data_IF_316835651626
#
_entry.id   IF_316835651626
#
_cell.length_a   1.000
_cell.length_b   1.000
_cell.length_c   1.000
_cell.angle_alpha   90.00
_cell.angle_beta   90.00
_cell.angle_gamma   90.00
#
_symmetry.space_group_name_H-M   'P 1'
#
loop_
_entity.id
_entity.type
_entity.pdbx_description
1 polymer ?
#
# COMPACT_ATOMS: atom_id res chain seq x y z
N UNK A 1 -10.35 -16.52 1.16
CA UNK A 1 -9.62 -15.44 0.98
C UNK A 1 -9.16 -15.95 -0.43
N UNK A 2 -8.46 -16.74 -1.00
CA UNK A 2 -7.94 -17.04 -1.79
C UNK A 2 -8.92 -17.83 -3.08
N UNK A 3 -9.91 -18.07 -3.17
CA UNK A 3 -11.01 -18.18 -4.02
C UNK A 3 -11.75 -16.67 -4.95
N UNK A 4 -11.34 -15.59 -3.83
CA UNK A 4 -11.52 -13.97 -4.67
C UNK A 4 -10.90 -13.76 -5.96
N UNK A 5 -9.15 -14.42 -5.56
CA UNK A 5 -8.03 -13.95 -6.19
C UNK A 5 -8.07 -15.08 -7.72
N UNK A 6 -8.49 -15.94 -7.56
CA UNK A 6 -8.53 -17.14 -7.91
C UNK A 6 -9.34 -17.13 -9.24
N UNK A 7 -10.42 -16.84 -9.62
CA UNK A 7 -11.56 -16.29 -10.51
C UNK A 7 -10.93 -15.42 -11.63
N UNK A 8 -10.16 -14.42 -11.16
CA UNK A 8 -9.72 -13.37 -12.49
C UNK A 8 -8.82 -14.01 -13.81
N UNK A 9 -9.46 -14.01 -15.00
CA UNK A 9 -8.30 -13.89 -16.16
C UNK A 9 -6.85 -13.21 -16.24
N UNK A 10 -5.93 -13.91 -16.13
CA UNK A 10 -4.18 -13.82 -15.95
C UNK A 10 -4.15 -12.42 -17.38
N UNK A 11 -4.70 -11.83 -17.68
CA UNK A 11 -4.33 -10.40 -18.54
C UNK A 11 -4.10 -8.92 -18.03
N UNK A 12 -5.22 -9.03 -16.67
CA UNK A 12 -4.50 -8.14 -16.32
C UNK A 12 -3.76 -7.64 -15.64
N UNK A 13 -2.66 -6.82 -16.13
CA UNK A 13 -1.33 -6.65 -15.30
C UNK A 13 -1.82 -5.66 -13.48
N UNK A 14 -1.56 -6.53 -12.66
CA UNK A 14 -1.54 -6.40 -11.30
C UNK A 14 -0.79 -5.35 -10.93
N UNK A 15 -1.13 -4.14 -10.87
CA UNK A 15 -0.54 -2.35 -10.66
C UNK A 15 -0.91 -2.25 -9.18
N UNK A 16 -0.10 -1.38 -8.65
CA UNK A 16 -0.16 -0.72 -7.33
C UNK A 16 -0.07 0.60 -7.95
N UNK A 17 -1.45 1.24 -7.37
CA UNK A 17 -1.52 2.83 -7.96
C UNK A 17 -0.82 3.24 -6.62
N UNK A 18 0.52 4.22 -6.84
CA UNK A 18 0.90 5.06 -5.70
C UNK A 18 1.24 6.80 -6.52
N UNK A 19 1.16 7.42 -5.33
CA UNK A 19 0.73 8.90 -5.81
C UNK A 19 2.35 9.69 -5.08
N UNK A 20 2.80 10.55 -5.26
CA UNK A 20 3.69 11.53 -4.95
C UNK A 20 2.66 12.81 -4.41
N UNK A 21 3.35 13.25 -2.81
CA UNK A 21 2.53 13.90 -2.23
C UNK A 21 3.15 15.79 -2.22
N UNK A 22 2.50 16.83 -2.88
CA UNK A 22 2.53 18.04 -2.38
C UNK A 22 3.12 18.41 -0.80
N UNK A 23 2.14 17.79 0.16
CA UNK A 23 2.37 18.38 1.56
C UNK A 23 3.14 17.87 2.51
N UNK A 24 3.43 16.71 1.93
CA UNK A 24 5.00 15.91 2.11
C UNK A 24 5.87 15.98 1.03
N UNK A 25 6.04 17.03 0.81
CA UNK A 25 7.16 17.09 -0.44
C UNK A 25 7.96 15.58 -0.72
N UNK A 26 7.54 15.27 -1.61
CA UNK A 26 8.69 13.99 -1.61
C UNK A 26 8.23 12.45 -1.56
N UNK A 27 7.21 12.48 -0.65
CA UNK A 27 7.02 11.25 0.51
C UNK A 27 5.83 10.95 -1.25
N UNK A 28 6.17 9.47 -1.25
CA UNK A 28 4.97 8.32 -2.18
C UNK A 28 3.96 7.87 -1.07
N UNK A 29 2.64 7.50 -1.69
CA UNK A 29 2.18 7.10 -0.54
C UNK A 29 0.99 6.26 -1.67
N UNK A 30 -0.01 5.46 -1.04
CA UNK A 30 -1.47 5.32 -1.59
C UNK A 30 -2.41 6.14 -1.11
N UNK A 31 -3.13 6.62 -2.02
CA UNK A 31 -4.09 7.57 -1.48
C UNK A 31 -5.02 6.94 -0.61
N UNK A 32 -5.86 8.56 0.37
CA UNK A 32 -5.90 7.63 1.86
C UNK A 32 -5.58 9.29 2.28
N UNK A 33 -6.25 9.28 3.49
CA UNK A 33 -6.62 10.56 4.52
C UNK A 33 -7.37 10.24 5.88
N UNK A 34 -7.45 10.95 6.50
CA UNK A 34 -8.01 11.13 8.04
C UNK A 34 -9.60 11.00 7.67
N UNK A 35 -10.10 9.66 8.64
CA UNK A 35 -11.67 10.17 8.47
C UNK A 35 -12.51 11.25 8.98
N UNK A 36 -13.30 11.41 8.59
CA UNK A 36 -14.23 12.23 8.78
C UNK A 36 -15.45 11.75 8.95
N UNK A 37 -15.73 12.97 10.01
CA UNK A 37 -17.55 12.74 10.68
C UNK A 37 -18.28 12.02 9.76
N UNK A 38 -18.44 12.05 8.47
CA UNK A 38 -19.51 11.84 7.36
C UNK A 38 -18.66 10.75 6.75
N UNK A 39 -17.85 9.96 7.13
CA UNK A 39 -17.25 8.47 6.57
C UNK A 39 -17.82 7.59 7.66
N UNK A 40 -18.68 6.79 7.01
CA UNK A 40 -19.56 5.43 7.56
C UNK A 40 -18.58 4.46 8.24
N UNK A 41 -17.20 4.45 7.60
CA UNK A 41 -16.80 3.56 8.29
C UNK A 41 -14.89 3.66 7.13
N UNK A 42 -13.93 2.84 7.49
CA UNK A 42 -12.48 3.24 6.97
C UNK A 42 -12.53 3.08 5.63
N UNK A 43 -13.86 1.84 4.58
CA UNK A 43 -13.90 2.26 3.57
C UNK A 43 -14.82 3.22 2.90
N UNK A 44 -15.29 3.88 3.28
CA UNK A 44 -16.10 5.07 2.82
C UNK A 44 -14.91 6.23 2.97
N UNK A 45 -14.05 6.41 4.05
CA UNK A 45 -12.85 7.13 4.43
C UNK A 45 -11.73 7.19 3.14
N UNK A 46 -11.39 5.72 2.29
CA UNK A 46 -10.56 5.30 1.51
C UNK A 46 -11.31 5.91 0.28
N UNK A 47 -12.25 5.72 0.07
CA UNK A 47 -12.82 6.12 -1.25
C UNK A 47 -13.15 7.45 -2.04
N UNK A 48 -13.46 7.93 -0.70
CA UNK A 48 -13.78 9.52 -0.24
C UNK A 48 -12.13 9.82 -0.85
N UNK A 49 -11.46 9.53 -0.14
CA UNK A 49 -9.81 10.27 -0.39
C UNK A 49 -9.61 9.67 -1.71
N UNK A 50 -9.68 8.53 -2.13
CA UNK A 50 -9.17 8.33 -3.75
C UNK A 50 -9.83 9.34 -4.56
N UNK A 51 -11.63 9.59 -4.01
CA UNK A 51 -11.92 10.69 -4.98
C UNK A 51 -11.80 11.47 -4.89
N UNK A 52 -11.25 12.36 -4.26
CA UNK A 52 -10.53 13.72 -3.86
C UNK A 52 -9.30 14.02 -4.50
N UNK A 53 -8.25 12.95 -4.20
CA UNK A 53 -6.96 13.26 -4.50
C UNK A 53 -6.39 12.65 -6.32
N UNK A 54 -7.46 11.71 -6.66
CA UNK A 54 -7.08 11.14 -7.93
C UNK A 54 -8.09 10.75 -9.02
N UNK A 55 -9.89 11.38 -8.47
CA UNK A 55 -10.89 10.99 -9.51
C UNK A 55 -11.51 9.81 -9.60
N UNK A 56 -10.81 8.38 -8.46
CA UNK A 56 -11.50 7.66 -8.89
C UNK A 56 -12.48 7.45 -8.13
N UNK A 57 -13.70 7.01 -9.02
CA UNK A 57 -15.37 7.07 -8.41
C UNK A 57 -15.45 5.88 -7.95
N UNK A 58 -16.30 5.72 -7.03
CA UNK A 58 -16.71 4.39 -6.13
C UNK A 58 -17.16 3.51 -7.04
N UNK A 59 -17.84 3.55 -8.24
CA UNK A 59 -18.58 2.87 -9.30
C UNK A 59 -17.14 2.21 -9.66
N UNK A 60 -15.59 2.81 -10.13
CA UNK A 60 -14.91 2.48 -10.45
C UNK A 60 -13.80 1.54 -10.50
N UNK A 61 -14.26 1.27 -8.65
CA UNK A 61 -13.35 0.18 -7.45
C UNK A 61 -14.06 -0.63 -7.12
N UNK A 62 -13.68 -2.14 -7.31
CA UNK A 62 -13.95 -3.04 -6.12
C UNK A 62 -13.68 -3.32 -5.35
N UNK A 63 -13.68 -2.97 -3.71
CA UNK A 63 -13.57 -3.34 -2.84
C UNK A 63 -13.54 -5.02 -2.29
N UNK A 64 -12.19 -5.58 -2.14
CA UNK A 64 -11.98 -6.91 -1.77
C UNK A 64 -11.67 -7.07 -0.81
N UNK A 65 -11.13 -6.31 0.37
CA UNK A 65 -10.97 -6.45 1.58
C UNK A 65 -10.24 -5.16 2.01
N UNK A 66 -10.54 -5.64 3.67
CA UNK A 66 -9.47 -4.41 4.10
C UNK A 66 -7.85 -5.32 4.72
N UNK A 67 -6.85 -5.10 4.91
CA UNK A 67 -5.79 -5.48 5.76
C UNK A 67 -5.59 -4.82 7.00
N UNK A 68 -4.65 -6.05 7.76
CA UNK A 68 -4.04 -6.26 8.73
C UNK A 68 -3.99 -4.62 9.37
N UNK A 69 -4.08 -3.74 10.25
CA UNK A 69 -4.21 -2.66 10.42
C UNK A 69 -2.59 -2.51 10.73
N UNK A 70 -2.16 -1.07 10.73
CA UNK A 70 -0.75 -0.73 11.23
C UNK A 70 -1.04 0.60 12.12
N UNK A 71 -0.39 0.55 12.77
CA UNK A 71 -0.21 1.88 14.34
C UNK A 71 1.31 2.70 13.56
N UNK A 72 1.35 3.77 13.77
CA UNK A 72 1.86 4.45 12.99
C UNK A 72 2.25 5.93 14.17
N UNK A 73 2.95 5.72 14.78
CA UNK A 73 3.00 6.89 16.13
C UNK A 73 1.72 7.06 16.55
N UNK A 74 0.97 7.66 17.01
CA UNK A 74 -0.20 8.41 17.18
C UNK A 74 -1.56 7.42 16.36
N UNK A 75 -1.25 6.97 15.13
CA UNK A 75 -2.33 7.29 14.10
C UNK A 75 -2.41 5.50 14.29
N UNK A 76 -3.23 5.12 14.17
CA UNK A 76 -4.21 3.88 12.97
C UNK A 76 -4.38 3.75 11.63
N UNK A 77 -3.78 3.70 10.97
CA UNK A 77 -4.10 2.91 9.36
C UNK A 77 -4.55 2.16 9.25
N UNK A 78 -5.70 2.03 8.45
CA UNK A 78 -6.46 0.81 7.69
C UNK A 78 -6.02 0.79 6.27
N UNK A 79 -5.77 -0.64 5.84
CA UNK A 79 -5.18 -0.33 4.25
C UNK A 79 -6.64 -0.94 3.60
N UNK A 80 -7.26 -0.72 2.77
CA UNK A 80 -8.04 -1.04 1.92
C UNK A 80 -7.38 -1.30 0.58
N UNK A 81 -8.02 -2.62 -0.19
CA UNK A 81 -7.64 -3.08 -1.33
C UNK A 81 -9.07 -3.55 -2.08
N UNK A 82 -8.79 -2.17 -3.02
CA UNK A 82 -9.45 -2.68 -4.19
C UNK A 82 -9.22 -3.21 -5.91
N UNK A 83 -9.80 -3.63 -6.64
CA UNK A 83 -9.39 -3.70 -8.44
C UNK A 83 -10.17 -2.32 -8.66
N UNK A 84 -9.34 -1.43 -9.65
CA UNK A 84 -9.73 -0.33 -10.64
C UNK A 84 -10.01 -1.04 -11.58
N UNK A 85 -11.47 -0.30 -12.75
CA UNK A 85 -11.30 -0.35 -13.63
C UNK A 85 -10.43 0.32 -14.46
N UNK A 86 -10.03 -0.77 -15.58
CA UNK A 86 -9.42 -0.68 -16.86
C UNK A 86 -9.65 0.53 -17.37
N UNK A 87 -10.57 1.03 -17.35
CA UNK A 87 -11.00 2.42 -17.70
C UNK A 87 -10.60 3.57 -17.34
N UNK A 88 -10.08 3.37 -16.15
CA UNK A 88 -10.01 4.53 -15.14
C UNK A 88 -8.63 5.66 -15.80
N UNK A 89 -8.70 7.00 -15.47
CA UNK A 89 -7.59 7.83 -15.90
C UNK A 89 -7.80 8.68 -14.57
N UNK A 90 -6.09 8.32 -13.82
CA UNK A 90 -6.03 9.26 -13.01
C UNK A 90 -5.96 10.54 -13.49
N UNK A 91 -7.08 11.16 -12.14
CA UNK A 91 -6.93 12.94 -12.46
C UNK A 91 -6.28 13.52 -11.15
N UNK A 92 -4.83 13.69 -11.25
CA UNK A 92 -4.88 14.27 -9.94
C UNK A 92 -4.93 15.26 -9.18
N UNK A 93 -5.63 15.59 -8.32
CA UNK A 93 -5.77 16.97 -8.08
C UNK A 93 -4.67 17.80 -7.31
N UNK A 94 -4.17 18.49 -8.05
CA UNK A 94 -3.21 19.71 -8.02
C UNK A 94 -3.14 20.26 -6.73
N UNK A 95 -3.55 20.92 -5.74
CA UNK A 95 -3.45 21.00 -4.53
C UNK A 95 -2.53 20.24 -3.21
N UNK A 96 -2.93 18.87 -3.96
CA UNK A 96 -2.65 17.33 -2.74
C UNK A 96 -1.35 16.49 -3.73
N UNK A 97 -1.90 16.41 -4.89
CA UNK A 97 -1.19 15.32 -5.79
C UNK A 97 0.19 15.93 -6.64
N UNK A 98 1.11 15.61 -6.49
CA UNK A 98 1.96 16.16 -7.64
C UNK A 98 2.41 15.11 -8.84
N UNK A 99 2.38 14.15 -8.98
CA UNK A 99 2.19 13.07 -9.65
C UNK A 99 1.47 11.72 -9.24
N UNK A 100 1.08 10.87 -10.09
CA UNK A 100 0.43 9.83 -10.04
C UNK A 100 1.39 8.50 -11.19
N UNK A 101 1.67 7.60 -10.40
CA UNK A 101 2.28 6.18 -11.33
C UNK A 101 1.66 4.83 -10.62
N UNK A 102 1.95 4.15 -12.12
CA UNK A 102 1.80 2.83 -11.70
C UNK A 102 3.30 2.12 -11.32
N UNK A 103 3.23 0.71 -10.43
CA UNK A 103 3.82 0.10 -10.50
C UNK A 103 3.57 -1.66 -10.22
N UNK A 104 3.91 -2.20 -11.47
CA UNK A 104 3.78 -3.89 -11.70
C UNK A 104 4.03 -4.40 -10.06
N UNK A 105 2.98 -5.12 -9.66
CA UNK A 105 3.08 -5.94 -8.07
C UNK A 105 4.23 -6.64 -8.31
N UNK A 106 4.92 -7.13 -9.00
CA UNK A 106 5.80 -8.29 -9.27
C UNK A 106 7.07 -7.57 -9.11
N UNK A 107 7.10 -6.27 -9.43
CA UNK A 107 8.14 -5.02 -8.69
C UNK A 107 8.65 -5.26 -7.23
N UNK A 108 7.87 -5.60 -6.22
CA UNK A 108 7.89 -5.61 -4.79
C UNK A 108 8.35 -7.03 -4.61
N UNK A 109 8.62 -8.07 -5.64
CA UNK A 109 8.85 -9.29 -5.50
C UNK A 109 10.40 -9.53 -6.02
N UNK A 110 10.66 -9.05 -6.79
CA UNK A 110 11.91 -8.90 -7.73
C UNK A 110 12.25 -7.05 -7.59
N UNK A 111 12.87 -6.33 -7.40
CA UNK A 111 12.97 -5.46 -7.81
C UNK A 111 14.61 -5.35 -8.42
N UNK A 112 14.72 -4.36 -9.56
CA UNK A 112 15.92 -4.08 -9.65
C UNK A 112 16.89 -3.22 -8.50
N UNK A 113 16.10 -2.13 -8.02
CA UNK A 113 17.35 -1.59 -6.78
C UNK A 113 16.06 -1.62 -5.36
N UNK A 114 16.55 -2.43 -4.34
CA UNK A 114 16.29 -2.45 -3.04
C UNK A 114 17.00 -2.16 -2.18
N UNK A 115 16.70 -1.89 -1.18
CA UNK A 115 17.38 -1.49 0.27
C UNK A 115 16.77 -1.89 1.42
N UNK A 116 17.35 -2.43 2.35
CA UNK A 116 16.60 -2.57 4.03
C UNK A 116 17.75 -1.24 4.94
N UNK A 117 16.91 -0.34 5.22
CA UNK A 117 17.19 0.32 6.67
C UNK A 117 16.49 -0.09 7.64
N UNK A 118 17.87 0.04 8.62
CA UNK A 118 17.03 -0.17 10.13
C UNK A 118 16.28 0.65 10.75
N UNK A 119 14.86 0.80 11.33
CA UNK A 119 14.12 1.58 11.84
C UNK A 119 14.86 2.58 12.83
N UNK A 120 14.62 4.10 13.45
CA UNK A 120 14.80 4.07 14.58
C UNK A 120 14.30 3.45 15.68
N UNK A 121 13.69 2.71 15.70
CA UNK A 121 13.10 2.08 16.89
C UNK A 121 13.89 0.55 17.28
N UNK A 122 14.44 0.03 16.09
CA UNK A 122 15.58 -1.35 15.97
C UNK A 122 15.04 -1.76 15.70
N UNK A 123 13.30 -2.70 15.73
CA UNK A 123 12.66 -3.79 16.03
C UNK A 123 12.62 -3.83 14.46
N UNK A 124 12.60 -3.49 13.31
CA UNK A 124 12.09 -3.72 11.97
C UNK A 124 13.28 -2.95 10.90
N UNK A 125 12.76 -3.70 9.89
CA UNK A 125 14.00 -2.84 8.42
C UNK A 125 13.01 -2.36 7.63
N UNK A 126 13.05 -0.92 7.39
CA UNK A 126 11.75 -0.65 6.45
C UNK A 126 12.49 -0.84 5.68
N UNK A 127 12.08 -1.15 4.36
CA UNK A 127 11.82 -1.54 3.15
C UNK A 127 11.73 -0.37 1.89
N UNK A 128 13.10 -0.33 1.19
CA UNK A 128 13.37 0.61 0.42
C UNK A 128 13.42 -0.06 -1.26
N UNK A 129 12.53 0.67 -2.12
CA UNK A 129 12.17 0.25 -3.00
C UNK A 129 12.41 1.31 -4.35
N UNK A 130 13.45 1.30 -5.42
CA UNK A 130 13.47 2.31 -6.11
C UNK A 130 12.70 2.14 -7.71
N UNK A 131 11.56 2.90 -8.12
CA UNK A 131 11.14 2.17 -9.24
C UNK A 131 11.39 3.34 -10.53
N UNK A 132 12.19 2.86 -11.90
CA UNK A 132 11.87 3.59 -12.62
C UNK A 132 11.40 3.06 -14.17
N UNK A 133 9.94 4.42 -14.10
CA UNK A 133 8.88 4.02 -14.88
C UNK A 133 9.44 3.92 -16.08
N UNK A 134 9.71 2.89 -16.98
CA UNK A 134 10.32 2.43 -18.41
C UNK A 134 9.88 3.44 -19.26
N UNK A 135 8.54 3.86 -19.25
CA UNK A 135 7.67 5.22 -20.11
C UNK A 135 8.56 5.99 -20.17
N UNK A 136 8.76 6.87 -19.44
CA UNK A 136 9.23 8.11 -18.81
C UNK A 136 10.57 8.46 -18.27
N UNK A 137 11.14 7.44 -17.71
CA UNK A 137 12.39 7.04 -16.90
C UNK A 137 12.72 7.96 -15.77
N UNK A 138 11.44 8.65 -15.26
CA UNK A 138 11.26 9.06 -14.00
C UNK A 138 11.37 7.79 -12.70
N UNK A 139 12.52 8.31 -11.78
CA UNK A 139 12.93 7.24 -10.70
C UNK A 139 12.04 7.29 -9.37
N UNK A 140 11.00 7.10 -8.72
CA UNK A 140 10.12 6.63 -7.92
C UNK A 140 11.02 6.19 -6.25
N UNK A 141 11.20 6.53 -5.42
CA UNK A 141 11.61 6.08 -4.16
C UNK A 141 10.30 5.27 -3.43
N UNK A 142 9.83 4.27 -3.04
CA UNK A 142 9.09 4.12 -2.54
C UNK A 142 9.84 3.19 -1.14
N UNK A 143 9.15 3.72 -0.05
CA UNK A 143 9.79 3.52 1.84
C UNK A 143 8.55 3.15 2.57
N UNK A 144 9.52 2.91 3.39
CA UNK A 144 8.59 3.08 4.85
C UNK A 144 7.06 2.34 4.84
N UNK A 145 5.97 2.56 5.18
CA UNK A 145 5.04 1.94 5.36
C UNK A 145 4.35 1.30 4.48
N UNK A 146 4.51 2.41 3.17
CA UNK A 146 4.02 2.20 2.01
C UNK A 146 4.48 1.29 1.15
N UNK A 147 5.96 0.78 1.17
CA UNK A 147 6.51 -0.55 0.65
C UNK A 147 6.13 -1.54 1.25
N UNK A 148 5.85 -1.55 2.83
CA UNK A 148 5.34 -2.62 3.24
C UNK A 148 4.17 -3.09 2.78
N UNK A 149 2.90 -2.49 2.55
CA UNK A 149 1.95 -2.83 2.16
C UNK A 149 2.01 -3.06 0.89
N UNK A 150 2.76 -2.30 -0.02
CA UNK A 150 2.47 -2.88 -1.33
C UNK A 150 3.50 -4.26 -1.57
N UNK A 151 4.44 -4.79 -0.71
CA UNK A 151 5.07 -6.11 -0.62
C UNK A 151 4.13 -7.15 -0.17
N UNK A 152 3.59 -6.41 0.95
CA UNK A 152 2.60 -7.49 1.45
C UNK A 152 1.47 -7.98 0.34
N UNK A 153 0.81 -6.83 -0.09
CA UNK A 153 -0.43 -7.15 -1.33
C UNK A 153 0.30 -8.29 -2.61
N UNK A 154 1.39 -7.67 -3.12
CA UNK A 154 2.27 -8.76 -3.46
C UNK A 154 2.19 -9.81 -3.06
N UNK A 155 2.91 -10.39 -2.15
CA UNK A 155 2.89 -11.45 -1.46
C UNK A 155 1.66 -12.57 -1.35
N UNK A 156 0.68 -11.48 -1.19
CA UNK A 156 -0.94 -12.25 -1.03
C UNK A 156 -1.11 -12.80 -2.35
N UNK A 157 -1.13 -11.70 -3.10
CA UNK A 157 -1.67 -11.92 -4.71
C UNK A 157 -0.95 -12.80 -5.73
N UNK A 158 0.30 -13.11 -5.66
CA UNK A 158 1.31 -13.66 -6.63
C UNK A 158 1.31 -14.92 -6.00
N UNK A 159 1.74 -14.72 -4.66
CA UNK A 159 1.67 -15.99 -3.77
C UNK A 159 3.34 -16.47 -4.03
N UNK A 160 3.81 -15.43 -4.72
CA UNK A 160 5.58 -16.04 -4.94
C UNK A 160 6.30 -15.48 -3.76
N UNK A 161 7.25 -16.11 -3.81
CA UNK A 161 8.67 -15.30 -2.70
C UNK A 161 9.47 -14.75 -3.26
N UNK A 162 9.78 -13.48 -2.70
CA UNK A 162 10.52 -12.39 -2.78
C UNK A 162 12.04 -12.64 -2.99
N UNK A 163 13.22 -12.18 -3.89
CA UNK A 163 14.22 -12.62 -4.02
C UNK A 163 15.44 -11.86 -2.90
N UNK A 164 14.59 -11.41 -1.37
CA UNK A 164 15.32 -10.61 -0.93
C UNK A 164 14.68 -11.04 0.85
N UNK A 165 15.28 -10.95 1.98
CA UNK A 165 14.66 -11.43 3.11
C UNK A 165 13.40 -10.66 3.34
N UNK A 166 12.10 -11.35 3.83
CA UNK A 166 11.42 -10.26 4.33
C UNK A 166 10.68 -11.26 5.71
N UNK A 167 10.46 -10.04 7.10
CA UNK A 167 10.24 -10.35 8.30
C UNK A 167 8.44 -11.14 8.50
N UNK A 168 8.26 -11.18 7.24
CA UNK A 168 6.65 -11.94 7.35
C UNK A 168 6.83 -13.66 7.02
N UNK A 169 6.19 -13.99 7.89
CA UNK A 169 5.73 -15.74 8.18
C UNK A 169 5.60 -15.94 6.93
N UNK A 170 6.48 -16.17 5.36
CA UNK A 170 5.65 -16.38 4.71
C UNK A 170 4.93 -17.62 4.60
N UNK A 171 5.13 -18.88 5.07
CA UNK A 171 3.90 -19.65 5.13
C UNK A 171 2.43 -19.52 6.46
N UNK A 172 2.76 -18.18 6.65
CA UNK A 172 1.42 -17.95 7.82
C UNK A 172 1.36 -16.14 7.74
N UNK A 173 0.96 -15.31 6.32
CA UNK A 173 1.27 -14.37 6.27
C UNK A 173 0.23 -13.49 7.08
N UNK A 174 -0.97 -14.19 6.61
CA UNK A 174 -2.03 -13.23 7.46
C UNK A 174 -1.84 -12.71 9.23
N UNK A 175 -1.73 -14.52 10.07
CA UNK A 175 -1.41 -14.58 11.32
C UNK A 175 -0.72 -13.95 12.11
N UNK A 176 0.56 -14.00 10.85
CA UNK A 176 1.38 -13.44 11.57
C UNK A 176 1.50 -11.66 11.41
N UNK A 177 1.19 -11.10 10.63
CA UNK A 177 0.89 -9.86 10.09
C UNK A 177 0.07 -9.02 11.62
N UNK A 178 -0.96 -10.21 11.82
CA UNK A 178 -2.27 -10.07 13.10
C UNK A 178 -1.11 -9.71 14.58
N UNK A 179 -0.38 -10.82 14.59
CA UNK A 179 0.88 -10.91 15.80
C UNK A 179 1.60 -9.61 16.19
N UNK A 180 1.74 -9.54 14.76
CA UNK A 180 2.84 -8.22 14.28
C UNK A 180 2.39 -6.95 15.53
N UNK A 181 1.04 -6.61 15.19
CA UNK A 181 0.35 -5.44 15.20
C UNK A 181 -0.25 -5.30 16.46
N UNK A 182 -1.13 -6.67 17.33
CA UNK A 182 -1.15 -6.71 18.58
C UNK A 182 -0.04 -6.79 19.41
N UNK A 183 1.37 -7.10 19.29
CA UNK A 183 2.27 -6.64 19.67
C UNK A 183 3.19 -5.37 19.87
N UNK A 184 2.74 -4.53 18.71
CA UNK A 184 3.00 -3.47 18.72
C UNK A 184 1.60 -2.16 19.67
N UNK A 185 0.69 -2.54 19.42
CA UNK A 185 -0.31 -2.09 19.98
C UNK A 185 -0.46 -2.06 21.77
N UNK A 186 -0.03 -3.73 22.05
CA UNK A 186 0.56 -3.61 23.69
C UNK A 186 1.43 -3.05 23.99
N UNK A 187 2.27 -2.55 22.99
CA UNK A 187 3.59 -1.87 23.57
C UNK A 187 3.14 0.05 23.91
N UNK A 188 2.25 0.12 22.96
CA UNK A 188 2.05 1.38 22.69
C UNK A 188 1.04 1.75 23.94
N UNK A 189 0.04 1.16 24.28
CA UNK A 189 -0.86 1.07 25.39
C UNK A 189 -0.27 1.19 26.95
N UNK A 190 1.40 0.14 26.94
CA UNK A 190 1.70 0.23 28.19
C UNK A 190 2.45 1.17 28.31
N UNK A 191 3.11 2.51 27.61
CA UNK A 191 3.75 3.53 27.75
C UNK A 191 2.99 4.67 27.72
N UNK A 192 1.13 4.61 27.90
CA UNK A 192 0.38 5.22 28.20
C UNK A 192 0.09 5.30 29.96
#
# INVERSE_FOLDING_TARGET
>A
MSECFQNWNRTSQLCSLNIQLRRSPGEVCFPGGKREPTDVDDVATALRESQEEVGLCPHQVEVVCCLVPCLLEDALLTPVVGFIDQNFQALPNPDEVKSVFLVPLEYFLHPRVYRQQPTQSGHLNMHCFDYTNPEDGVTYSITGITAKFALLVALIILEKKPTFEVEFNLNDLIPSSEESFLRLHKHAKGKL
#
